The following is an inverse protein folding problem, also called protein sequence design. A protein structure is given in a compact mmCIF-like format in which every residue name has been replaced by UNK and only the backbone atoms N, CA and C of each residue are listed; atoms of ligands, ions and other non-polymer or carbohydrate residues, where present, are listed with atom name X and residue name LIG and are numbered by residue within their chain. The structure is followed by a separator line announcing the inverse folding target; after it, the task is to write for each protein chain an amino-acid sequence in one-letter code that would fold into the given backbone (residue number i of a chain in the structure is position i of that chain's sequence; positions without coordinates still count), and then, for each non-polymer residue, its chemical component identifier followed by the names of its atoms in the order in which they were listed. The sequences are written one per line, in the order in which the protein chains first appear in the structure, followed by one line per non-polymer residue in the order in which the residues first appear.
data_IF_632248619038
#
_entry.id   IF_632248619038
#
_cell.length_a   1.000
_cell.length_b   1.000
_cell.length_c   1.000
_cell.angle_alpha   90.00
_cell.angle_beta   90.00
_cell.angle_gamma   90.00
#
_symmetry.space_group_name_H-M   'P 1'
#
loop_
_entity.id
_entity.type
_entity.pdbx_description
1 polymer ?
#
# COMPACT_ATOMS: atom_id res chain seq x y z
N UNK A 1 5.14 23.56 -9.53
CA UNK A 1 4.72 22.25 -9.54
C UNK A 1 5.52 22.01 -10.89
N UNK A 2 5.71 22.89 -11.77
CA UNK A 2 6.91 22.53 -13.15
C UNK A 2 8.09 22.55 -13.04
N UNK A 3 8.54 23.10 -12.10
CA UNK A 3 10.16 22.81 -11.73
C UNK A 3 10.21 21.69 -10.72
N UNK A 4 9.25 20.97 -10.42
CA UNK A 4 9.12 19.79 -9.68
C UNK A 4 9.11 19.00 -10.37
N UNK A 5 8.39 18.80 -11.68
CA UNK A 5 8.35 17.75 -12.52
C UNK A 5 9.16 17.72 -13.42
N UNK A 6 9.81 19.20 -13.60
CA UNK A 6 11.53 18.89 -14.98
C UNK A 6 12.47 18.51 -13.84
N UNK A 7 12.60 19.06 -12.75
CA UNK A 7 13.47 18.33 -11.96
C UNK A 7 13.48 16.81 -11.22
N UNK A 8 12.31 16.33 -11.37
CA UNK A 8 12.23 14.68 -10.73
C UNK A 8 12.81 14.45 -10.00
N UNK A 9 12.72 13.28 -9.06
CA UNK A 9 13.41 13.03 -8.15
C UNK A 9 14.68 11.64 -8.35
N UNK A 10 15.76 11.50 -7.97
CA UNK A 10 16.53 10.62 -8.51
C UNK A 10 16.15 9.28 -7.47
N UNK A 11 16.90 7.98 -8.23
CA UNK A 11 16.41 6.89 -7.79
C UNK A 11 17.32 5.75 -8.22
N UNK A 12 17.88 5.03 -7.04
CA UNK A 12 18.87 3.71 -7.61
C UNK A 12 18.45 2.73 -7.85
N UNK A 13 18.68 3.24 -9.39
CA UNK A 13 17.99 2.26 -10.30
C UNK A 13 18.83 0.80 -10.29
N UNK A 14 20.31 0.60 -10.00
CA UNK A 14 20.46 -0.74 -9.48
C UNK A 14 20.14 -1.26 -7.95
N UNK A 15 19.68 -0.41 -7.12
CA UNK A 15 18.90 -1.01 -5.68
C UNK A 15 17.86 -1.69 -6.21
N UNK A 16 16.55 -0.86 -6.54
CA UNK A 16 15.83 -1.13 -7.07
C UNK A 16 15.42 -2.42 -8.07
N UNK A 17 16.23 -2.55 -9.26
CA UNK A 17 16.93 -3.62 -10.12
C UNK A 17 16.85 -5.06 -9.09
N UNK A 18 17.83 -5.01 -8.36
CA UNK A 18 18.25 -5.83 -7.31
C UNK A 18 17.39 -6.66 -6.17
N UNK A 19 16.48 -5.33 -6.04
CA UNK A 19 14.76 -5.77 -5.14
C UNK A 19 13.89 -6.15 -6.04
N UNK A 20 13.91 -5.79 -6.78
CA UNK A 20 13.01 -6.80 -7.82
C UNK A 20 13.39 -8.18 -7.90
N UNK A 21 14.11 -8.29 -8.21
CA UNK A 21 14.79 -9.57 -8.48
C UNK A 21 14.89 -10.75 -7.40
N UNK A 22 14.88 -9.97 -5.97
CA UNK A 22 14.86 -10.18 -4.38
C UNK A 22 12.89 -10.63 -4.13
N UNK A 23 12.31 -9.76 -4.56
CA UNK A 23 10.82 -10.04 -4.81
C UNK A 23 10.23 -11.42 -5.77
N UNK A 24 10.96 -11.43 -6.88
CA UNK A 24 10.40 -12.62 -8.31
C UNK A 24 11.16 -13.81 -7.42
N UNK A 25 12.44 -13.75 -6.42
CA UNK A 25 12.82 -15.09 -5.61
C UNK A 25 11.70 -15.51 -4.74
N UNK A 26 11.20 -14.04 -4.39
CA UNK A 26 10.56 -14.90 -2.91
C UNK A 26 9.03 -14.89 -3.71
N UNK A 27 8.39 -14.54 -4.31
CA UNK A 27 6.98 -14.76 -5.54
C UNK A 27 7.02 -16.48 -5.57
N UNK A 28 8.48 -16.61 -6.28
CA UNK A 28 8.43 -18.06 -6.31
C UNK A 28 8.15 -19.33 -5.94
N UNK A 29 9.53 -18.76 -4.37
CA UNK A 29 9.34 -19.47 -3.13
C UNK A 29 7.47 -19.58 -2.70
N UNK A 30 6.62 -18.27 -2.36
CA UNK A 30 5.39 -18.48 -2.11
C UNK A 30 4.46 -19.19 -2.65
N UNK A 31 4.99 -18.94 -4.19
CA UNK A 31 4.36 -20.02 -5.51
C UNK A 31 3.79 -21.75 -5.18
N UNK A 32 5.11 -21.83 -4.85
CA UNK A 32 5.89 -23.44 -4.71
C UNK A 32 5.27 -23.90 -3.29
N UNK A 33 5.16 -22.94 -2.02
CA UNK A 33 4.18 -23.39 -1.39
C UNK A 33 2.59 -23.31 -1.11
N UNK A 34 2.24 -22.04 -1.63
CA UNK A 34 0.52 -22.59 -2.34
C UNK A 34 0.39 -23.67 -2.89
N UNK A 35 0.99 -24.03 -4.31
CA UNK A 35 0.93 -25.39 -5.03
C UNK A 35 0.92 -26.60 -3.97
N UNK A 36 1.81 -26.47 -3.10
CA UNK A 36 2.14 -27.65 -2.19
C UNK A 36 1.21 -27.85 -1.22
N UNK A 37 0.84 -26.60 -0.63
CA UNK A 37 -0.21 -26.88 0.55
C UNK A 37 -1.77 -27.23 -0.36
N UNK A 38 -2.56 -26.73 -1.52
CA UNK A 38 -3.13 -26.87 -2.48
C UNK A 38 -3.10 -28.35 -3.15
N UNK A 39 -2.14 -29.00 -3.43
CA UNK A 39 -2.14 -30.15 -4.38
C UNK A 39 -2.21 -30.18 -6.00
N UNK A 40 -2.27 -28.30 -6.05
CA UNK A 40 -2.27 -28.19 -7.71
C UNK A 40 -1.99 -26.98 -7.97
N UNK A 41 -1.73 -26.67 -9.57
CA UNK A 41 -1.29 -25.65 -9.88
C UNK A 41 -2.44 -24.98 -10.70
N UNK A 42 -2.68 -23.49 -9.97
CA UNK A 42 -3.23 -22.70 -10.42
C UNK A 42 -2.38 -21.05 -10.78
N UNK A 43 -3.07 -20.01 -11.40
CA UNK A 43 -3.00 -18.88 -11.38
C UNK A 43 -3.47 -17.95 -10.24
N UNK A 44 -2.53 -17.68 -9.35
CA UNK A 44 -2.92 -16.72 -8.28
C UNK A 44 -3.44 -15.40 -8.55
N UNK A 45 -2.42 -14.45 -9.81
CA UNK A 45 -3.24 -13.43 -9.91
C UNK A 45 -4.21 -13.27 -10.54
N UNK A 46 -5.04 -14.51 -10.95
CA UNK A 46 -6.27 -14.37 -11.63
C UNK A 46 -7.76 -14.36 -10.45
N UNK A 47 -8.50 -13.55 -10.19
CA UNK A 47 -9.18 -13.80 -8.99
C UNK A 47 -10.29 -14.69 -9.29
N UNK A 48 -10.32 -15.06 -10.64
CA UNK A 48 -11.46 -16.00 -11.00
C UNK A 48 -11.02 -17.57 -10.68
N UNK A 49 -9.75 -18.18 -10.90
CA UNK A 49 -8.61 -18.90 -11.02
C UNK A 49 -8.32 -19.34 -9.17
N UNK A 50 -8.28 -18.10 -8.63
CA UNK A 50 -7.84 -18.20 -7.06
C UNK A 50 -9.27 -18.43 -6.35
N UNK A 51 -10.38 -17.54 -6.76
CA UNK A 51 -11.75 -18.09 -6.20
C UNK A 51 -11.93 -19.63 -6.44
N UNK A 52 -12.07 -20.21 -7.51
CA UNK A 52 -12.19 -21.18 -7.85
C UNK A 52 -11.44 -22.23 -6.88
N UNK A 53 -10.10 -22.09 -6.92
CA UNK A 53 -9.19 -22.96 -5.95
C UNK A 53 -9.56 -22.74 -4.90
N UNK A 54 -10.12 -21.40 -3.85
CA UNK A 54 -10.47 -21.61 -2.74
C UNK A 54 -11.90 -21.98 -2.16
N UNK A 55 -12.24 -21.88 -3.27
CA UNK A 55 -13.91 -22.01 -2.49
C UNK A 55 -15.08 -23.27 -3.22
N UNK A 56 -14.52 -23.60 -4.33
CA UNK A 56 -15.28 -24.78 -5.13
C UNK A 56 -15.23 -25.69 -4.55
N UNK A 57 -16.25 -26.85 -4.59
CA UNK A 57 -16.47 -27.71 -3.30
C UNK A 57 -15.53 -29.11 -3.61
N UNK A 58 -14.73 -28.97 -5.45
CA UNK A 58 -14.08 -30.16 -5.97
C UNK A 58 -12.67 -29.60 -5.21
N UNK A 59 -12.36 -28.68 -4.32
CA UNK A 59 -11.02 -27.88 -4.13
C UNK A 59 -11.08 -27.74 -2.34
N UNK A 60 -10.80 -26.49 -1.97
CA UNK A 60 -10.26 -26.51 -0.77
C UNK A 60 -12.00 -25.96 0.20
N UNK A 61 -13.09 -25.93 -0.42
CA UNK A 61 -14.34 -25.49 -0.28
C UNK A 61 -14.77 -24.94 1.10
N UNK A 62 -13.63 -23.57 1.21
CA UNK A 62 -13.16 -22.85 2.11
C UNK A 62 -14.92 -22.06 2.07
N UNK A 63 -14.91 -21.38 2.88
CA UNK A 63 -16.57 -20.64 3.40
C UNK A 63 -15.92 -19.13 2.72
N UNK A 64 -17.37 -19.21 2.00
CA UNK A 64 -17.29 -17.73 0.92
C UNK A 64 -18.57 -16.97 1.29
N UNK A 65 -18.46 -15.62 0.72
CA UNK A 65 -19.89 -14.76 0.99
C UNK A 65 -20.41 -15.30 -0.78
N UNK A 66 -21.37 -14.27 -1.09
CA UNK A 66 -22.41 -13.96 -1.89
C UNK A 66 -21.32 -14.22 -3.04
N UNK A 67 -21.96 -14.94 -4.47
CA UNK A 67 -21.07 -14.96 -5.44
C UNK A 67 -21.19 -14.19 -6.17
N UNK A 68 -20.82 -13.41 -6.80
CA UNK A 68 -21.19 -11.87 -7.95
C UNK A 68 -21.20 -12.62 -9.37
N UNK A 69 -21.95 -11.65 -9.88
CA UNK A 69 -21.11 -11.96 -12.22
C UNK A 69 -20.39 -12.19 -12.42
N UNK A 70 -19.05 -11.52 -11.53
CA UNK A 70 -17.87 -11.83 -11.73
C UNK A 70 -17.07 -12.99 -10.94
N UNK A 71 -17.43 -13.73 -10.13
CA UNK A 71 -17.18 -14.96 -9.49
C UNK A 71 -16.82 -14.22 -7.74
N UNK A 72 -15.99 -15.42 -7.15
CA UNK A 72 -15.78 -15.12 -5.99
C UNK A 72 -15.27 -13.98 -5.25
N UNK A 73 -15.47 -13.20 -4.72
CA UNK A 73 -14.74 -12.11 -4.09
C UNK A 73 -13.29 -12.65 -3.64
N UNK A 74 -11.97 -12.51 -3.25
CA UNK A 74 -11.26 -12.98 -3.03
C UNK A 74 -10.12 -11.32 -2.46
N UNK A 75 -11.05 -10.17 -2.38
CA UNK A 75 -10.31 -8.91 -2.09
C UNK A 75 -9.79 -9.22 -0.56
N UNK A 76 -8.46 -8.58 0.17
CA UNK A 76 -7.74 -8.89 0.94
C UNK A 76 -8.71 -8.85 2.21
N UNK A 77 -9.82 -8.19 2.70
CA UNK A 77 -10.94 -8.50 3.59
C UNK A 77 -11.49 -9.99 3.73
N UNK A 78 -11.83 -10.13 2.57
CA UNK A 78 -12.64 -11.69 2.53
C UNK A 78 -11.25 -12.64 3.00
N UNK A 79 -10.18 -12.30 2.29
CA UNK A 79 -9.05 -13.30 2.75
C UNK A 79 -8.29 -13.49 3.91
N UNK A 80 -8.72 -11.99 5.06
CA UNK A 80 -7.83 -11.56 5.88
C UNK A 80 -9.55 -12.65 6.86
N UNK A 81 -10.70 -12.11 6.88
CA UNK A 81 -10.81 -13.03 7.61
C UNK A 81 -11.48 -14.79 7.40
N UNK A 82 -10.44 -15.61 6.50
CA UNK A 82 -10.14 -16.88 6.56
C UNK A 82 -9.02 -17.31 6.85
N UNK A 83 -8.02 -16.16 7.69
CA UNK A 83 -6.80 -16.59 7.90
C UNK A 83 -7.14 -17.90 8.94
N UNK A 84 -7.86 -18.05 9.16
CA UNK A 84 -7.93 -19.09 10.52
C UNK A 84 -8.74 -20.50 9.87
N UNK A 85 -8.71 -20.50 8.58
CA UNK A 85 -9.49 -21.76 7.85
C UNK A 85 -8.68 -22.48 7.19
N UNK A 86 -7.47 -21.79 6.65
CA UNK A 86 -6.21 -22.67 6.14
C UNK A 86 -5.30 -21.68 6.18
N UNK A 87 -3.90 -22.35 6.07
CA UNK A 87 -2.69 -21.71 6.63
C UNK A 87 -2.17 -21.00 4.89
N UNK A 88 -2.99 -21.27 3.63
CA UNK A 88 -2.61 -20.83 2.01
C UNK A 88 -3.12 -19.49 2.17
N UNK A 89 -3.78 -19.27 2.81
CA UNK A 89 -4.44 -17.81 2.88
C UNK A 89 -3.50 -16.79 3.45
N UNK A 90 -2.61 -17.18 4.23
CA UNK A 90 -1.41 -16.16 4.81
C UNK A 90 -0.48 -16.34 3.49
N UNK A 91 -0.35 -17.37 2.83
CA UNK A 91 0.94 -17.47 1.68
C UNK A 91 0.14 -16.66 0.32
N UNK A 92 -1.13 -16.61 0.60
CA UNK A 92 -1.48 -15.81 -0.39
C UNK A 92 -1.60 -14.13 -0.48
N UNK A 93 -1.95 -13.69 0.60
CA UNK A 93 -2.20 -12.23 1.28
C UNK A 93 -0.19 -12.19 1.06
N UNK A 94 0.85 -12.70 1.22
CA UNK A 94 1.87 -12.44 1.18
C UNK A 94 2.75 -12.76 0.14
N UNK A 95 1.95 -13.81 -0.92
CA UNK A 95 2.45 -13.62 -2.39
C UNK A 95 1.56 -12.08 -3.25
N UNK A 96 0.20 -11.78 -2.62
CA UNK A 96 -0.51 -10.54 -3.26
C UNK A 96 0.53 -9.16 -2.96
N UNK A 97 1.29 -9.04 -1.57
CA UNK A 97 2.00 -8.07 -1.25
C UNK A 97 3.71 -8.23 -2.11
N UNK A 98 3.73 -8.86 -2.50
CA UNK A 98 5.34 -9.08 -3.11
C UNK A 98 4.69 -9.06 -4.47
N UNK A 99 3.71 -9.38 -4.96
CA UNK A 99 3.71 -9.07 -6.36
C UNK A 99 3.07 -7.65 -6.97
N UNK A 100 2.46 -7.12 -5.97
CA UNK A 100 1.98 -5.38 -6.15
C UNK A 100 3.25 -4.72 -5.78
N UNK A 101 3.98 -5.13 -4.94
CA UNK A 101 5.44 -4.44 -4.82
C UNK A 101 6.32 -4.59 -6.13
N UNK A 102 6.49 -5.79 -6.91
CA UNK A 102 7.14 -6.02 -7.91
C UNK A 102 6.71 -5.55 -8.93
N UNK A 103 5.25 -5.71 -9.05
CA UNK A 103 4.54 -4.89 -10.62
C UNK A 103 4.13 -3.78 -10.83
N UNK A 104 4.34 -3.21 -9.78
CA UNK A 104 3.33 -2.07 -9.68
C UNK A 104 4.27 -1.03 -9.31
N UNK A 105 5.27 -1.16 -8.58
CA UNK A 105 6.09 -0.40 -8.10
C UNK A 105 7.50 -0.45 -8.64
N UNK A 106 8.33 -2.29 -8.36
CA UNK A 106 9.53 -2.08 -8.92
C UNK A 106 9.60 -1.53 -10.58
N UNK A 107 9.32 -3.02 -11.28
CA UNK A 107 8.66 -2.76 -12.71
C UNK A 107 8.25 -1.60 -13.42
N UNK A 108 7.28 -1.06 -12.33
CA UNK A 108 6.55 0.01 -12.90
C UNK A 108 7.26 1.38 -12.99
N UNK A 109 8.28 1.61 -12.09
CA UNK A 109 8.77 2.45 -11.95
C UNK A 109 10.23 2.37 -12.47
N UNK A 110 10.90 1.24 -12.72
CA UNK A 110 12.07 0.59 -13.75
C UNK A 110 11.48 1.44 -14.67
N UNK A 111 10.56 1.53 -15.20
CA UNK A 111 9.94 1.41 -16.82
C UNK A 111 10.35 3.67 -17.04
N UNK A 112 9.84 4.23 -16.20
CA UNK A 112 9.68 5.29 -16.41
C UNK A 112 10.74 6.39 -16.13
N UNK A 113 11.98 5.67 -15.21
CA UNK A 113 13.10 6.38 -15.26
C UNK A 113 13.91 7.22 -16.62
N UNK A 114 14.18 8.41 -16.50
CA UNK A 114 14.82 8.46 -18.28
C UNK A 114 15.82 8.50 -17.51
N UNK A 115 17.06 9.31 -18.98
CA UNK A 115 17.89 8.75 -18.94
C UNK A 115 19.22 9.34 -18.14
N UNK A 116 18.69 10.20 -17.42
CA UNK A 116 19.62 10.77 -16.34
C UNK A 116 19.32 10.92 -15.25
N UNK A 117 18.84 9.18 -14.74
CA UNK A 117 18.53 8.53 -13.56
C UNK A 117 17.45 8.91 -12.69
N UNK A 118 16.36 10.07 -13.42
CA UNK A 118 15.27 10.68 -12.61
C UNK A 118 13.92 10.15 -13.12
N UNK A 119 13.09 9.99 -11.85
CA UNK A 119 11.45 9.84 -12.43
C UNK A 119 10.86 11.45 -12.39
N UNK A 120 10.39 11.81 -13.30
CA UNK A 120 9.24 12.77 -13.31
C UNK A 120 8.38 12.41 -13.43
N UNK A 121 7.17 12.56 -12.48
CA UNK A 121 6.08 12.56 -12.32
C UNK A 121 5.38 13.95 -12.55
N UNK A 122 3.66 14.08 -13.14
CA UNK A 122 3.10 14.95 -13.47
C UNK A 122 2.53 15.29 -12.63
N UNK A 123 1.64 16.15 -12.15
CA UNK A 123 0.64 16.53 -11.15
C UNK A 123 -0.11 17.18 -11.59
N UNK A 124 -1.29 16.68 -11.24
CA UNK A 124 -2.62 17.35 -11.75
C UNK A 124 -3.89 17.96 -10.84
N UNK A 125 -3.70 19.61 -11.23
CA UNK A 125 -4.12 20.39 -10.24
C UNK A 125 -5.82 19.88 -10.60
N UNK A 126 -6.26 19.75 -11.93
CA UNK A 126 -8.03 20.05 -11.88
C UNK A 126 -8.57 18.73 -11.56
N UNK A 127 -8.05 17.33 -11.40
CA UNK A 127 -8.48 16.22 -11.41
C UNK A 127 -9.38 15.88 -9.69
N UNK A 128 -8.67 16.08 -8.94
CA UNK A 128 -9.59 15.77 -7.64
C UNK A 128 -10.56 16.98 -6.96
N UNK A 129 -11.55 16.28 -7.20
CA UNK A 129 -13.18 17.28 -6.30
C UNK A 129 -12.62 18.14 -5.07
N UNK A 130 -11.77 17.27 -4.62
CA UNK A 130 -10.99 17.77 -3.05
C UNK A 130 -10.36 19.16 -3.16
N UNK A 131 -9.86 19.33 -4.38
CA UNK A 131 -8.55 20.56 -4.52
C UNK A 131 -7.15 19.68 -4.22
N UNK A 132 -7.29 18.41 -3.94
CA UNK A 132 -5.83 17.69 -3.84
C UNK A 132 -5.16 17.70 -5.12
N UNK A 133 -3.95 17.81 -5.69
CA UNK A 133 -3.43 17.47 -5.90
C UNK A 133 -3.27 16.01 -6.55
N UNK A 134 -3.75 15.36 -7.54
CA UNK A 134 -2.95 14.21 -7.86
C UNK A 134 -1.73 13.56 -8.88
N UNK A 135 -1.06 12.59 -8.41
CA UNK A 135 0.16 12.18 -9.54
C UNK A 135 0.06 11.13 -10.38
N UNK A 136 0.42 11.54 -11.86
CA UNK A 136 0.61 10.39 -12.66
C UNK A 136 1.89 9.90 -13.28
N UNK A 137 2.38 9.01 -14.01
CA UNK A 137 3.05 8.77 -14.62
C UNK A 137 4.58 9.05 -14.10
N UNK A 138 5.06 8.84 -12.99
CA UNK A 138 4.30 7.12 -12.44
C UNK A 138 3.93 8.33 -11.43
N UNK A 139 2.66 7.92 -10.55
CA UNK A 139 2.17 8.31 -9.41
C UNK A 139 3.19 8.06 -7.60
N UNK A 140 3.82 9.08 -7.77
CA UNK A 140 4.71 9.37 -6.42
C UNK A 140 4.40 9.86 -4.83
N UNK A 141 2.99 9.80 -5.45
CA UNK A 141 1.87 10.37 -3.74
C UNK A 141 1.96 8.69 -3.47
N UNK A 142 1.73 7.51 -3.85
CA UNK A 142 1.33 6.33 -3.43
C UNK A 142 2.42 5.18 -3.30
N UNK A 143 3.70 5.98 -2.87
CA UNK A 143 4.97 4.84 -2.68
C UNK A 143 4.66 4.29 -1.35
N UNK A 144 4.56 2.85 -1.01
CA UNK A 144 4.21 2.27 0.41
C UNK A 144 5.23 2.73 1.20
N UNK A 145 5.01 2.88 2.44
CA UNK A 145 5.24 2.95 3.66
C UNK A 145 5.38 1.97 4.85
N UNK A 146 3.89 1.55 5.37
CA UNK A 146 3.39 1.51 6.32
C UNK A 146 4.16 0.00 6.54
N UNK A 147 4.54 -0.66 5.62
CA UNK A 147 4.95 -2.01 5.41
C UNK A 147 6.76 -2.07 5.51
N UNK A 148 7.27 -3.30 6.37
CA UNK A 148 9.43 -3.23 6.24
C UNK A 148 9.62 -2.91 4.51
N UNK A 149 9.21 -3.64 3.45
CA UNK A 149 9.14 -4.13 2.07
C UNK A 149 8.64 -2.73 1.39
N UNK A 150 7.66 -2.21 2.13
CA UNK A 150 7.46 -1.30 1.27
C UNK A 150 8.35 0.25 2.17
N UNK A 151 8.99 0.49 3.04
CA UNK A 151 9.85 1.36 3.72
C UNK A 151 11.39 0.97 2.93
N UNK A 152 11.83 -0.68 2.49
CA UNK A 152 12.84 -0.69 1.71
C UNK A 152 12.47 -0.30 0.20
N UNK A 153 11.49 0.14 0.04
CA UNK A 153 11.32 0.32 -1.54
C UNK A 153 11.70 2.19 -1.52
N UNK A 154 11.25 2.52 -0.30
CA UNK A 154 11.89 4.17 0.01
C UNK A 154 13.25 4.68 0.11
N UNK A 155 13.55 3.60 0.21
CA UNK A 155 15.22 3.64 0.32
C UNK A 155 15.93 3.88 -1.21
N UNK A 156 15.33 3.78 -2.34
CA UNK A 156 15.88 3.33 -3.76
C UNK A 156 15.77 5.03 -3.51
N UNK A 157 14.69 5.70 -3.36
CA UNK A 157 14.56 7.37 -3.42
C UNK A 157 15.60 7.77 -3.06
N UNK A 158 16.50 8.87 -3.73
CA UNK A 158 17.69 9.21 -3.27
C UNK A 158 17.88 11.05 -3.14
N UNK A 159 18.77 11.71 -2.88
CA UNK A 159 19.18 12.99 -2.73
C UNK A 159 19.96 12.90 -3.50
N UNK A 160 20.54 14.36 -4.64
CA UNK A 160 21.49 14.30 -5.41
C UNK A 160 22.51 14.30 -4.96
N UNK A 161 23.44 13.95 -5.67
CA UNK A 161 25.36 13.73 -4.92
C UNK A 161 25.53 15.44 -3.76
N UNK A 162 25.75 15.52 -2.55
CA UNK A 162 25.81 16.55 -1.98
C UNK A 162 24.58 17.56 -1.44
N UNK A 163 23.61 16.46 -1.25
CA UNK A 163 22.25 16.90 -0.77
C UNK A 163 21.58 15.84 -0.24
N UNK A 164 20.88 16.40 0.51
CA UNK A 164 19.72 15.24 1.57
C UNK A 164 18.46 15.78 1.19
N UNK A 165 17.69 14.61 1.24
CA UNK A 165 16.38 14.33 1.38
C UNK A 165 15.32 15.19 2.57
N UNK A 166 14.86 16.62 2.68
CA UNK A 166 14.02 16.57 3.95
C UNK A 166 12.50 16.22 3.90
N UNK A 167 11.61 15.68 4.37
CA UNK A 167 10.69 15.12 4.44
C UNK A 167 10.05 16.12 5.61
N UNK A 168 8.63 16.83 5.65
CA UNK A 168 7.97 17.31 6.28
C UNK A 168 6.58 16.81 6.36
N UNK A 169 5.90 16.77 7.18
CA UNK A 169 4.15 16.08 7.07
C UNK A 169 3.83 16.91 8.36
N UNK A 170 2.58 17.68 8.06
CA UNK A 170 1.58 18.07 9.14
C UNK A 170 1.05 17.11 9.62
N UNK A 171 1.40 17.06 11.37
CA UNK A 171 0.79 16.49 11.99
C UNK A 171 -0.48 16.67 12.19
N UNK A 172 -1.48 15.56 12.14
CA UNK A 172 -2.92 15.20 12.28
C UNK A 172 -3.64 16.48 11.47
N UNK A 173 -3.22 17.21 10.01
CA UNK A 173 -4.08 18.28 9.76
C UNK A 173 -5.15 18.10 9.85
N UNK A 174 -5.71 17.09 8.92
CA UNK A 174 -7.35 17.06 8.89
C UNK A 174 -8.13 17.01 10.40
N UNK A 175 -7.58 16.47 11.02
CA UNK A 175 -8.63 16.85 12.40
C UNK A 175 -8.29 17.82 13.67
N UNK A 176 -6.87 18.87 13.10
CA UNK A 176 -6.96 20.52 13.34
C UNK A 176 -7.60 20.91 12.30
N UNK A 177 -7.96 21.09 11.26
CA UNK A 177 -8.84 21.74 10.58
C UNK A 177 -10.20 21.72 11.19
N UNK A 178 -10.84 20.24 10.87
CA UNK A 178 -11.82 20.02 11.74
C UNK A 178 -12.14 20.70 13.35
N UNK A 179 -11.39 20.70 14.23
CA UNK A 179 -11.54 21.07 15.35
C UNK A 179 -11.19 23.36 15.19
N UNK A 180 -11.13 23.24 14.08
CA UNK A 180 -11.10 24.83 13.67
C UNK A 180 -12.28 25.07 13.27
N UNK A 181 -13.06 24.23 12.10
CA UNK A 181 -14.36 24.45 11.49
C UNK A 181 -15.13 24.44 12.48
N UNK A 182 -15.04 23.07 13.40
CA UNK A 182 -16.45 22.97 14.00
C UNK A 182 -16.63 23.74 15.39
N UNK A 183 -15.38 24.61 15.91
CA UNK A 183 -15.51 25.06 16.84
C UNK A 183 -15.59 24.24 18.41
N UNK A 184 -15.44 23.14 18.61
CA UNK A 184 -15.24 22.26 19.13
C UNK A 184 -14.00 22.68 19.79
N UNK A 185 -14.65 23.13 21.58
CA UNK A 185 -13.93 23.43 22.38
C UNK A 185 -12.69 21.88 23.12
N UNK A 186 -12.93 20.72 23.01
CA UNK A 186 -12.44 19.77 23.99
C UNK A 186 -11.80 19.82 22.46
N UNK A 187 -11.51 19.49 21.11
CA UNK A 187 -10.69 19.47 20.09
C UNK A 187 -9.62 20.06 20.42
N UNK A 188 -10.38 21.00 20.08
CA UNK A 188 -9.21 23.15 19.95
C UNK A 188 -8.19 22.82 21.27
N UNK A 189 -8.92 22.30 22.50
CA UNK A 189 -7.77 22.44 23.81
C UNK A 189 -7.19 21.26 23.61
N UNK A 190 -7.22 20.03 23.10
CA UNK A 190 -6.59 18.74 23.04
C UNK A 190 -5.20 18.96 22.18
N UNK A 191 -5.71 19.64 21.02
CA UNK A 191 -4.27 20.43 19.97
C UNK A 191 -3.78 21.28 20.61
N UNK A 192 -3.93 22.39 21.37
CA UNK A 192 -2.82 23.48 21.77
C UNK A 192 -2.16 23.31 23.15
N UNK A 193 -3.04 22.00 23.92
CA UNK A 193 -2.23 21.59 24.88
C UNK A 193 -1.36 19.76 24.78
N UNK A 194 -0.98 19.36 23.21
CA UNK A 194 -0.40 18.42 23.02
C UNK A 194 -0.88 16.91 23.31
N UNK A 195 -2.07 17.33 23.22
CA UNK A 195 -3.09 15.87 23.90
C UNK A 195 -3.21 15.01 22.52
N UNK A 196 -2.83 13.67 22.43
CA UNK A 196 -3.07 12.83 21.64
C UNK A 196 -4.52 12.43 22.00
N UNK A 197 -5.15 13.04 20.51
CA UNK A 197 -7.04 13.09 20.30
C UNK A 197 -7.65 12.01 19.74
N UNK A 198 -6.21 10.49 19.43
CA UNK A 198 -6.90 9.75 18.94
C UNK A 198 -7.18 8.84 20.58
N UNK A 199 -6.39 9.01 21.27
CA UNK A 199 -6.42 8.36 22.20
C UNK A 199 -7.49 8.90 23.47
N UNK A 200 -7.55 10.02 23.77
CA UNK A 200 -8.88 10.83 23.80
C UNK A 200 -10.14 10.33 23.33
N UNK A 201 -10.41 10.45 22.36
CA UNK A 201 -11.26 9.95 21.34
C UNK A 201 -11.91 8.68 21.62
N UNK A 202 -10.76 7.46 21.38
CA UNK A 202 -10.61 5.84 22.03
C UNK A 202 -11.36 5.81 23.23
N UNK A 203 -11.11 7.06 24.43
CA UNK A 203 -11.69 6.89 25.38
C UNK A 203 -12.49 6.74 25.74
N UNK A 204 -13.59 8.06 25.04
CA UNK A 204 -14.71 8.52 25.21
C UNK A 204 -15.24 7.53 24.55
N UNK A 205 -15.37 7.06 23.42
CA UNK A 205 -16.16 5.92 22.27
C UNK A 205 -16.57 4.45 23.32
N UNK A 206 -15.33 4.32 24.48
CA UNK A 206 -14.87 2.80 25.14
C UNK A 206 -15.22 3.08 26.31
N UNK A 207 -15.89 4.45 26.58
CA UNK A 207 -16.08 4.86 28.43
C UNK A 207 -14.88 4.34 29.29
N UNK A 208 -13.77 4.65 28.76
CA UNK A 208 -12.45 4.46 29.46
C UNK A 208 -11.62 5.70 30.01
N UNK A 209 -11.04 5.56 30.75
CA UNK A 209 -10.22 6.62 31.58
C UNK A 209 -9.27 7.14 30.61
N UNK A 210 -8.79 8.69 30.76
CA UNK A 210 -8.25 9.42 30.11
C UNK A 210 -6.46 8.97 30.81
N UNK A 211 -6.15 7.82 30.80
CA UNK A 211 -4.57 7.81 31.11
C UNK A 211 -3.37 8.36 29.84
#
# INVERSE_FOLDING_TARGET
LADMEQTGMLVDVNGLKAFGQELTDKLNECLDRIYKMVGFSFNVNSPKQLGSALFDEDKLALPHGKKTKTGYSTNAKVLESLRNEHPVINEILQYRTYQKLNSTYVEGLLKVVRKDGRMHSSFNQTEARTGRLSSSEPNLQNIPIRTELGSRLRAFFSAAPGCQLVDADYSQIELRILAHISGDSAMQEAFLTGQDIHRSTAAKIYNMPRK
#
